data_IF_553546396102
#
_entry.id   IF_553546396102
#
_cell.length_a   1.000
_cell.length_b   1.000
_cell.length_c   1.000
_cell.angle_alpha   90.00
_cell.angle_beta   90.00
_cell.angle_gamma   90.00
#
_symmetry.space_group_name_H-M   'P 1'
#
loop_
_entity.id
_entity.type
_entity.pdbx_description
1 polymer ?
#
# COMPACT_ATOMS: atom_id res chain seq x y z
N UNK A 1 16.34 23.03 10.99
CA UNK A 1 15.10 22.76 10.84
C UNK A 1 15.08 21.61 11.38
N UNK A 2 13.86 21.50 12.31
CA UNK A 2 13.36 19.65 12.67
C UNK A 2 12.69 19.22 11.69
N UNK A 3 13.14 18.18 11.36
CA UNK A 3 12.86 17.41 10.87
C UNK A 3 10.73 16.61 11.13
N UNK A 4 10.04 16.63 10.09
CA UNK A 4 9.07 16.42 10.07
C UNK A 4 8.25 15.12 10.47
N UNK A 5 7.63 14.56 10.65
CA UNK A 5 6.97 12.90 10.85
C UNK A 5 5.55 12.72 9.99
N UNK A 6 6.02 12.64 9.07
CA UNK A 6 4.80 13.02 7.67
C UNK A 6 4.59 10.89 7.04
N UNK A 7 3.36 11.04 6.91
CA UNK A 7 2.40 9.87 6.72
C UNK A 7 2.44 9.72 5.45
N UNK A 8 2.73 8.66 4.60
CA UNK A 8 2.23 8.65 2.88
C UNK A 8 1.31 7.91 2.54
N UNK A 9 -0.42 7.25 2.37
CA UNK A 9 -1.25 7.00 2.04
C UNK A 9 -2.29 6.75 0.61
N UNK A 10 -2.21 5.66 0.56
CA UNK A 10 -3.41 5.43 -0.75
C UNK A 10 -4.59 6.00 -0.40
N UNK A 11 -4.76 6.85 -1.27
CA UNK A 11 -6.35 7.35 -0.93
C UNK A 11 -7.78 6.43 -1.85
N UNK A 12 -7.36 5.44 -2.44
CA UNK A 12 -8.03 5.00 -3.44
C UNK A 12 -7.56 3.48 -3.01
N UNK A 13 -8.07 2.35 -4.26
CA UNK A 13 -7.31 1.06 -4.08
C UNK A 13 -5.90 0.71 -4.16
N UNK A 14 -5.28 1.25 -3.87
CA UNK A 14 -4.14 0.99 -4.19
C UNK A 14 -3.31 0.98 -5.72
N UNK A 15 -1.89 1.35 -5.66
CA UNK A 15 -1.58 1.31 -7.03
C UNK A 15 -1.56 3.08 -7.10
N UNK A 16 -1.86 3.86 -6.30
CA UNK A 16 -1.68 4.76 -6.49
C UNK A 16 -0.47 5.87 -6.68
N UNK A 17 0.85 5.47 -6.69
CA UNK A 17 2.17 5.78 -7.00
C UNK A 17 2.64 6.00 -5.93
N UNK A 18 2.50 5.51 -4.91
CA UNK A 18 3.36 6.51 -3.57
C UNK A 18 4.76 6.42 -3.85
N UNK A 19 4.95 5.48 -4.53
CA UNK A 19 6.43 5.39 -4.64
C UNK A 19 7.21 6.48 -4.99
N UNK A 20 6.58 7.26 -5.68
CA UNK A 20 6.75 8.94 -6.69
C UNK A 20 7.22 9.83 -5.12
N UNK A 21 5.70 9.84 -4.58
CA UNK A 21 5.52 10.81 -3.45
C UNK A 21 7.04 10.28 -2.06
N UNK A 22 7.31 9.50 -2.20
CA UNK A 22 8.66 8.48 -0.75
C UNK A 22 9.82 9.24 -1.63
N UNK A 23 10.12 8.78 -2.74
CA UNK A 23 11.29 9.28 -3.84
C UNK A 23 11.54 11.01 -3.83
N UNK A 24 10.15 11.73 -3.88
CA UNK A 24 9.95 13.33 -3.94
C UNK A 24 10.70 13.60 -2.45
N UNK A 25 10.03 13.01 -1.17
CA UNK A 25 10.78 13.48 0.24
C UNK A 25 12.22 12.86 0.50
N UNK A 26 12.60 11.86 -0.34
CA UNK A 26 13.66 10.96 0.16
C UNK A 26 14.93 11.91 0.13
N UNK A 27 15.07 13.29 -0.05
CA UNK A 27 16.22 14.10 0.55
C UNK A 27 15.97 14.67 2.15
N UNK A 28 14.59 14.79 1.98
CA UNK A 28 14.58 15.53 3.26
C UNK A 28 13.97 14.52 4.76
N UNK A 29 13.79 13.39 4.49
CA UNK A 29 13.90 12.11 4.95
C UNK A 29 14.89 11.37 5.84
N UNK A 30 14.56 10.89 6.88
CA UNK A 30 15.85 10.05 7.74
C UNK A 30 16.06 9.03 8.16
N UNK A 31 14.40 8.63 8.38
CA UNK A 31 13.82 7.66 8.91
C UNK A 31 12.60 6.92 7.90
N UNK A 32 12.29 5.78 6.90
CA UNK A 32 11.72 5.45 6.15
C UNK A 32 11.00 4.22 6.76
N UNK A 33 9.31 4.08 7.61
CA UNK A 33 9.11 3.40 8.36
C UNK A 33 7.70 2.68 7.20
N UNK A 34 8.06 1.29 7.21
CA UNK A 34 6.90 0.29 6.66
C UNK A 34 6.25 -0.40 7.85
N UNK A 35 4.80 -0.04 8.03
CA UNK A 35 3.83 -0.28 9.17
C UNK A 35 3.03 -1.21 9.05
N UNK A 36 2.35 -1.55 8.07
CA UNK A 36 1.60 -2.00 7.49
C UNK A 36 1.85 -3.37 6.48
N UNK A 37 1.00 -4.35 6.42
CA UNK A 37 0.64 -5.40 4.93
C UNK A 37 1.97 -5.91 5.01
N UNK A 38 2.70 -6.81 3.87
CA UNK A 38 3.67 -7.55 3.73
C UNK A 38 4.24 -7.55 2.36
N UNK A 39 4.56 -8.93 1.74
CA UNK A 39 4.81 -9.31 0.60
C UNK A 39 3.68 -9.21 -0.51
N UNK A 40 2.63 -9.01 -0.06
CA UNK A 40 1.05 -8.60 -1.02
C UNK A 40 1.73 -6.96 -1.31
N UNK A 41 2.43 -6.07 -0.82
CA UNK A 41 2.73 -4.58 -1.22
C UNK A 41 3.94 -4.66 -2.49
N UNK A 42 3.96 -3.48 -3.25
CA UNK A 42 4.61 -3.53 -4.13
C UNK A 42 4.69 -2.17 -4.24
N UNK A 43 5.59 -1.58 -4.25
CA UNK A 43 5.96 -0.14 -4.77
C UNK A 43 7.30 0.03 -5.44
N UNK A 44 6.59 0.56 -6.52
CA UNK A 44 8.19 0.64 -7.75
C UNK A 44 8.88 2.26 -7.06
N UNK A 45 10.30 2.15 -7.25
CA UNK A 45 11.03 3.09 -6.95
C UNK A 45 12.34 2.94 -8.23
N UNK A 46 12.11 4.95 -8.37
CA UNK A 46 13.03 4.85 -9.76
C UNK A 46 14.35 5.56 -9.19
N UNK A 47 15.88 5.37 -9.25
CA UNK A 47 16.96 5.94 -8.86
C UNK A 47 18.09 5.45 -9.66
N UNK A 48 18.18 6.58 -10.53
CA UNK A 48 19.37 6.58 -11.34
C UNK A 48 19.28 5.85 -12.69
N UNK A 49 17.64 6.44 -13.10
CA UNK A 49 17.39 5.59 -14.22
C UNK A 49 17.06 4.60 -14.01
N UNK A 50 17.02 3.10 -13.20
CA UNK A 50 16.78 1.94 -12.49
C UNK A 50 15.60 1.79 -12.24
N UNK A 51 14.85 0.67 -12.25
CA UNK A 51 13.26 0.19 -11.80
C UNK A 51 13.62 -0.66 -10.69
N UNK A 52 13.39 -0.26 -9.40
CA UNK A 52 13.30 -1.31 -8.26
C UNK A 52 11.80 -1.33 -7.64
N UNK A 53 11.63 -2.90 -7.75
CA UNK A 53 10.36 -3.15 -6.82
C UNK A 53 10.57 -3.66 -5.69
N UNK A 54 10.44 -2.91 -4.19
CA UNK A 54 10.09 -3.78 -3.50
C UNK A 54 8.84 -3.97 -2.96
N UNK A 55 8.58 -5.26 -1.96
CA UNK A 55 7.59 -5.97 -1.25
C UNK A 55 7.65 -5.60 0.12
N UNK A 56 8.81 -5.53 0.94
CA UNK A 56 9.05 -5.77 1.99
C UNK A 56 9.94 -4.72 2.92
N UNK A 57 11.18 -4.45 1.64
CA UNK A 57 11.84 -3.52 2.30
C UNK A 57 11.38 -2.29 2.12
N UNK A 58 11.64 -1.26 2.88
CA UNK A 58 11.40 0.09 2.75
C UNK A 58 12.05 1.16 1.56
N UNK A 59 11.37 1.90 0.67
CA UNK A 59 12.20 2.86 -0.06
C UNK A 59 13.24 3.16 0.26
N UNK A 60 13.19 3.87 1.44
CA UNK A 60 14.49 4.37 1.89
C UNK A 60 16.03 3.75 1.71
N UNK A 61 15.97 2.31 1.21
CA UNK A 61 16.80 1.57 0.81
C UNK A 61 17.89 2.22 -0.06
N UNK A 62 17.30 2.70 -0.80
CA UNK A 62 18.22 3.00 -2.19
C UNK A 62 19.12 4.04 -1.51
N UNK A 63 18.78 5.17 -0.66
CA UNK A 63 19.69 5.74 0.25
C UNK A 63 20.79 5.89 0.94
N UNK A 64 22.00 6.68 0.85
CA UNK A 64 23.01 6.65 1.83
C UNK A 64 22.25 7.32 3.23
N UNK A 65 23.21 6.73 4.42
CA UNK A 65 22.72 7.29 5.31
C UNK A 65 21.24 7.55 6.33
N UNK A 66 20.35 6.71 5.45
CA UNK A 66 18.92 6.57 6.17
C UNK A 66 18.81 5.17 7.19
N UNK A 67 17.90 5.80 7.99
CA UNK A 67 17.57 4.36 8.17
C UNK A 67 16.36 3.52 7.84
N UNK A 68 15.58 2.11 7.38
CA UNK A 68 14.84 1.95 7.25
C UNK A 68 14.21 0.68 8.35
N UNK A 69 13.34 0.90 8.50
CA UNK A 69 12.24 0.22 9.44
C UNK A 69 10.98 -0.61 8.86
N UNK A 70 11.27 -1.81 9.22
CA UNK A 70 9.78 -2.95 8.86
C UNK A 70 9.31 -2.71 10.76
N UNK A 71 8.23 -2.50 10.41
CA UNK A 71 7.49 -2.02 11.84
C UNK A 71 7.01 -3.23 12.13
N UNK A 72 5.92 -3.45 13.44
CA UNK A 72 5.38 -4.41 14.26
C UNK A 72 3.94 -4.60 13.42
N UNK A 73 3.84 -4.13 12.88
CA UNK A 73 2.60 -3.81 12.19
C UNK A 73 2.59 -5.18 10.88
N UNK A 74 3.91 -4.91 10.52
CA UNK A 74 3.97 -5.63 9.09
C UNK A 74 4.16 -7.54 9.53
N UNK A 75 3.69 -7.93 8.54
CA UNK A 75 3.71 -9.40 8.28
C UNK A 75 4.98 -9.73 7.26
N UNK A 76 5.81 -10.33 8.05
CA UNK A 76 7.59 -10.90 7.26
C UNK A 76 7.23 -12.06 6.68
N UNK A 77 7.24 -11.80 5.69
CA UNK A 77 8.00 -13.06 4.70
C UNK A 77 9.50 -12.83 5.33
N UNK A 78 10.12 -14.07 5.70
CA UNK A 78 11.33 -14.04 5.55
C UNK A 78 12.66 -14.54 4.36
N UNK A 79 11.95 -15.30 3.35
CA UNK A 79 12.61 -15.81 1.98
C UNK A 79 12.78 -14.05 1.18
N UNK A 80 10.97 -13.92 1.40
CA UNK A 80 11.24 -12.66 0.47
C UNK A 80 11.99 -11.24 0.85
N UNK A 81 11.76 -10.94 1.73
CA UNK A 81 12.72 -10.06 2.46
C UNK A 81 14.35 -10.55 2.40
N UNK A 82 14.55 -11.92 2.76
CA UNK A 82 16.22 -12.27 2.38
C UNK A 82 16.42 -12.46 1.00
N UNK A 83 16.16 -12.56 0.39
CA UNK A 83 15.81 -12.39 -1.19
C UNK A 83 15.89 -10.97 -1.74
N UNK A 84 14.83 -9.97 -1.62
CA UNK A 84 14.82 -7.93 -2.10
C UNK A 84 16.45 -7.77 -0.98
N UNK A 85 16.86 -8.36 -0.23
CA UNK A 85 17.98 -7.85 0.52
C UNK A 85 19.35 -8.13 -0.30
N UNK A 86 19.28 -9.22 -0.51
CA UNK A 86 20.50 -10.31 -1.65
C UNK A 86 20.59 -9.52 -2.69
N UNK A 87 19.31 -9.35 -3.64
CA UNK A 87 19.51 -8.60 -4.67
C UNK A 87 20.16 -7.20 -4.62
N UNK A 88 19.94 -6.28 -3.53
CA UNK A 88 20.29 -5.13 -3.40
C UNK A 88 21.79 -4.96 -2.71
N UNK A 89 22.39 -6.23 -2.20
CA UNK A 89 23.79 -6.37 -1.81
C UNK A 89 24.31 -6.65 -3.06
N UNK A 90 24.25 -7.69 -4.08
CA UNK A 90 24.71 -8.18 -5.06
C UNK A 90 24.83 -6.92 -6.03
N UNK A 91 24.69 -5.69 -5.90
CA UNK A 91 23.92 -4.64 -6.98
C UNK A 91 25.44 -3.50 -6.50
N UNK A 92 25.18 -3.29 -4.79
CA UNK A 92 25.72 -2.58 -3.89
C UNK A 92 25.35 -1.48 -3.99
N UNK A 93 23.48 -1.58 -3.44
CA UNK A 93 22.85 -0.88 -3.22
C UNK A 93 21.89 -0.84 -2.08
N UNK A 94 22.48 -1.37 -0.94
CA UNK A 94 22.12 -1.58 0.01
C UNK A 94 22.81 -0.86 1.40
N UNK A 95 22.65 0.57 0.58
CA UNK A 95 22.72 2.07 1.23
C UNK A 95 22.09 2.58 2.58
N UNK A 96 21.38 2.03 3.36
CA UNK A 96 20.73 2.21 4.20
C UNK A 96 20.70 0.91 5.40
N UNK A 97 20.77 1.71 6.92
CA UNK A 97 20.80 1.07 7.78
C UNK A 97 19.33 0.12 7.72
N UNK A 98 19.08 -1.04 7.56
CA UNK A 98 17.96 -2.22 7.95
C UNK A 98 17.72 -2.23 9.63
N UNK A 99 16.34 -2.01 9.76
CA UNK A 99 15.56 -2.09 11.38
C UNK A 99 14.78 -3.33 11.00
N UNK A 100 14.50 -4.14 11.76
CA UNK A 100 13.41 -5.57 11.87
C UNK A 100 12.64 -4.98 13.38
N UNK A 101 11.21 -5.25 13.29
CA UNK A 101 11.03 -5.04 14.68
C UNK A 101 10.75 -6.45 15.11
N UNK A 102 11.35 -6.82 16.48
CA UNK A 102 11.11 -8.06 16.90
C UNK A 102 9.82 -8.55 16.97
N UNK A 103 8.56 -7.76 17.58
CA UNK A 103 7.47 -7.94 17.42
C UNK A 103 6.77 -7.94 16.34
N UNK A 104 7.31 -7.76 15.31
CA UNK A 104 6.52 -7.88 13.76
C UNK A 104 6.22 -9.54 13.49
N UNK A 105 5.03 -9.75 12.83
CA UNK A 105 4.90 -11.51 12.60
C UNK A 105 5.39 -12.10 11.61
N UNK A 106 5.62 -13.53 11.73
CA UNK A 106 6.23 -13.98 10.68
C UNK A 106 4.90 -14.91 9.94
N UNK A 107 5.10 -14.64 8.85
CA UNK A 107 4.20 -15.71 7.48
C UNK A 107 5.01 -16.74 6.84
N UNK A 108 4.78 -17.59 8.17
CA UNK A 108 5.12 -19.08 8.15
C UNK A 108 4.72 -19.66 6.47
N UNK A 109 5.45 -20.82 6.29
CA UNK A 109 4.79 -21.83 5.04
C UNK A 109 3.09 -22.27 5.13
N UNK A 110 2.39 -22.44 6.25
CA UNK A 110 1.46 -23.03 6.56
C UNK A 110 0.52 -21.70 6.09
N UNK A 111 0.78 -20.62 6.20
CA UNK A 111 0.00 -19.49 5.77
C UNK A 111 -0.26 -19.11 4.62
N UNK A 112 0.59 -19.35 3.37
CA UNK A 112 0.50 -19.36 2.17
C UNK A 112 -0.20 -20.77 1.81
N UNK A 113 0.07 -21.69 1.64
CA UNK A 113 -1.03 -22.94 1.64
C UNK A 113 -2.47 -22.65 2.35
N UNK A 114 -2.32 -22.31 3.51
CA UNK A 114 -3.95 -21.68 3.68
C UNK A 114 -4.26 -20.91 2.90
N UNK A 115 -3.77 -19.77 2.57
CA UNK A 115 -4.09 -18.61 1.64
C UNK A 115 -5.10 -19.25 0.51
N UNK A 116 -3.90 -20.44 -0.12
CA UNK A 116 -4.39 -20.75 -1.73
C UNK A 116 -5.42 -21.81 -1.79
N UNK A 117 -5.32 -22.48 -0.40
CA UNK A 117 -6.56 -23.40 -0.23
C UNK A 117 -7.82 -22.71 -0.18
N UNK A 118 -8.20 -21.61 0.98
CA UNK A 118 -9.33 -20.82 0.97
C UNK A 118 -9.55 -20.26 0.14
N UNK A 119 -8.97 -19.63 -0.53
CA UNK A 119 -8.99 -18.49 -2.45
C UNK A 119 -9.84 -19.86 -3.17
N UNK A 120 -8.65 -20.87 -3.31
CA UNK A 120 -9.69 -22.03 -3.87
C UNK A 120 -11.02 -22.42 -4.23
N UNK A 121 -11.41 -22.52 -2.67
CA UNK A 121 -12.68 -22.93 -1.88
C UNK A 121 -13.69 -21.87 -2.09
N UNK A 122 -13.33 -20.75 -2.64
CA UNK A 122 -14.29 -19.62 -2.45
C UNK A 122 -15.35 -19.70 -3.70
N UNK A 123 -16.73 -19.71 -3.80
CA UNK A 123 -17.33 -20.10 -5.02
C UNK A 123 -17.25 -18.61 -6.31
N UNK A 124 -17.45 -18.56 -6.86
CA UNK A 124 -17.43 -17.54 -8.12
C UNK A 124 -17.81 -16.62 -7.78
N UNK A 125 -17.35 -15.32 -7.65
CA UNK A 125 -17.95 -13.74 -6.79
C UNK A 125 -17.87 -13.77 -5.36
N UNK A 126 -17.24 -14.36 -4.95
CA UNK A 126 -16.84 -15.04 -3.45
C UNK A 126 -15.49 -14.81 -3.39
N UNK A 127 -14.68 -14.92 -4.39
CA UNK A 127 -13.17 -14.48 -4.36
C UNK A 127 -12.50 -13.45 -3.96
N UNK A 128 -11.56 -13.35 -2.96
CA UNK A 128 -11.19 -11.80 -2.52
C UNK A 128 -9.90 -11.07 -3.55
N UNK A 129 -9.82 -11.95 -4.15
CA UNK A 129 -8.31 -11.84 -5.19
C UNK A 129 -7.06 -11.88 -4.24
N UNK A 130 -7.06 -12.94 -3.24
CA UNK A 130 -5.66 -12.42 -2.60
C UNK A 130 -4.51 -12.75 -3.36
N UNK A 131 -3.27 -12.33 -2.93
CA UNK A 131 -1.64 -12.35 -3.14
C UNK A 131 -1.40 -14.09 -3.43
N UNK A 132 -2.28 -15.22 -2.28
CA UNK A 132 -1.46 -16.58 -2.16
C UNK A 132 -0.59 -15.76 -1.05
N UNK A 133 0.31 -15.00 -1.02
CA UNK A 133 0.86 -14.96 -0.14
C UNK A 133 1.15 -14.91 1.24
N UNK A 134 0.07 -15.44 2.09
CA UNK A 134 -0.26 -16.10 3.19
C UNK A 134 -0.36 -14.37 4.19
N UNK A 135 -0.62 -13.34 3.84
CA UNK A 135 -1.18 -12.17 4.79
C UNK A 135 -2.23 -12.56 5.29
N UNK A 136 -3.40 -12.74 4.85
CA UNK A 136 -4.98 -12.83 5.60
C UNK A 136 -4.50 -13.85 6.72
N UNK A 137 -4.10 -15.39 6.42
CA UNK A 137 -3.90 -16.22 7.89
C UNK A 137 -2.96 -15.76 8.57
N UNK A 138 -1.76 -14.99 8.45
CA UNK A 138 -0.80 -14.25 9.17
C UNK A 138 -1.18 -13.28 10.13
N UNK A 139 -2.42 -12.33 9.77
CA UNK A 139 -3.12 -11.51 10.45
C UNK A 139 -4.17 -12.05 11.49
N UNK A 140 -4.70 -13.11 10.82
CA UNK A 140 -5.20 -14.05 11.91
C UNK A 140 -4.94 -14.60 13.12
N UNK A 141 -3.52 -15.44 12.44
CA UNK A 141 -2.89 -15.97 13.70
C UNK A 141 -2.18 -15.13 14.77
N UNK A 142 -1.86 -13.37 14.11
CA UNK A 142 -1.30 -12.66 15.18
C UNK A 142 -3.09 -11.80 16.07
N UNK A 143 -4.36 -11.78 15.59
CA UNK A 143 -5.56 -11.75 16.14
C UNK A 143 -6.22 -12.75 17.41
N UNK A 144 -5.29 -13.81 16.73
CA UNK A 144 -5.75 -14.99 17.85
C UNK A 144 -4.78 -14.90 18.72
N UNK A 145 -3.70 -14.77 18.44
CA UNK A 145 -2.69 -14.46 19.56
C UNK A 145 -2.02 -15.88 20.14
N UNK A 146 -1.56 -16.39 18.77
CA UNK A 146 -0.74 -17.75 18.49
C UNK A 146 0.30 -17.67 17.40
N UNK A 147 -0.05 -16.43 16.44
CA UNK A 147 1.19 -16.05 15.68
C UNK A 147 2.76 -15.99 15.98
N UNK A 148 3.53 -16.28 15.29
CA UNK A 148 4.97 -16.52 15.52
C UNK A 148 5.84 -15.07 15.19
N UNK A 149 6.09 -14.31 16.36
CA UNK A 149 7.24 -13.30 15.83
C UNK A 149 8.41 -13.21 15.48
N UNK A 150 9.06 -12.24 14.81
CA UNK A 150 10.45 -12.33 14.60
C UNK A 150 11.61 -12.54 15.70
N UNK A 151 10.90 -12.17 16.87
CA UNK A 151 11.84 -11.96 18.33
C UNK A 151 11.63 -13.64 18.67
N UNK A 152 10.29 -14.30 18.18
CA UNK A 152 10.89 -15.88 18.20
C UNK A 152 11.48 -16.59 17.63
N UNK A 153 11.44 -16.58 16.32
CA UNK A 153 12.58 -16.87 15.72
C UNK A 153 14.02 -16.50 16.62
N UNK A 154 14.69 -15.80 16.85
CA UNK A 154 15.64 -15.50 17.51
C UNK A 154 15.81 -16.65 19.11
N UNK A 155 15.08 -17.32 19.47
CA UNK A 155 14.65 -18.51 20.65
C UNK A 155 14.44 -19.52 20.24
N UNK A 156 14.94 -20.70 20.54
CA UNK A 156 14.96 -21.81 19.96
C UNK A 156 13.82 -22.64 20.84
N UNK A 157 13.91 -22.16 21.99
CA UNK A 157 13.05 -23.07 22.88
C UNK A 157 11.14 -22.47 22.81
N UNK A 158 11.35 -21.69 22.81
CA UNK A 158 10.09 -20.54 21.99
C UNK A 158 9.89 -20.49 20.80
N UNK A 159 10.41 -20.98 19.66
CA UNK A 159 10.13 -21.24 18.43
C UNK A 159 9.72 -22.67 18.37
N UNK A 160 9.85 -23.73 19.17
CA UNK A 160 9.56 -25.03 19.21
C UNK A 160 8.48 -24.86 19.78
N UNK A 161 8.26 -24.51 21.16
CA UNK A 161 6.95 -24.66 21.79
C UNK A 161 5.76 -23.63 20.80
N UNK A 162 5.84 -23.02 20.31
CA UNK A 162 5.01 -22.12 19.75
C UNK A 162 4.90 -23.17 17.86
N UNK A 163 5.50 -23.64 17.33
CA UNK A 163 5.41 -24.04 16.31
C UNK A 163 4.76 -25.51 16.12
N UNK A 164 4.94 -26.10 17.30
CA UNK A 164 4.65 -27.62 17.70
C UNK A 164 2.99 -27.39 17.51
N UNK A 165 2.90 -26.70 19.14
CA UNK A 165 1.28 -26.49 18.57
C UNK A 165 0.43 -25.99 17.51
N UNK A 166 1.10 -24.57 16.73
CA UNK A 166 0.58 -23.78 15.88
C UNK A 166 0.68 -24.87 14.95
N UNK A 167 1.31 -25.95 14.61
CA UNK A 167 1.76 -26.78 12.86
C UNK A 167 0.77 -27.89 13.27
N UNK A 168 0.57 -28.22 14.86
CA UNK A 168 -0.86 -29.41 14.94
C UNK A 168 -1.99 -28.92 14.04
N UNK A 169 -2.66 -27.92 14.61
CA UNK A 169 -3.92 -26.99 14.89
C UNK A 169 -4.09 -26.89 12.97
N UNK A 170 -2.68 -26.43 12.41
CA UNK A 170 -2.73 -25.76 11.23
C UNK A 170 -2.73 -27.07 10.29
N UNK A 171 -2.34 -28.34 10.61
CA UNK A 171 -2.26 -29.43 9.82
C UNK A 171 -3.45 -30.01 9.67
N UNK A 172 -4.70 -30.09 11.19
CA UNK A 172 -5.77 -30.48 10.92
C UNK A 172 -6.60 -29.70 10.05
N UNK A 173 -6.29 -27.86 9.77
CA UNK A 173 -7.18 -27.17 9.00
C UNK A 173 -6.70 -27.51 7.46
N UNK A 174 -5.29 -28.02 6.89
CA UNK A 174 -5.01 -28.28 5.79
C UNK A 174 -5.10 -29.75 5.58
N UNK A 175 -5.35 -30.85 6.23
CA UNK A 175 -6.20 -32.03 5.60
C UNK A 175 -7.78 -32.30 6.26
N UNK A 176 -8.47 -32.19 6.71
CA UNK A 176 -9.87 -31.90 7.27
C UNK A 176 -10.64 -30.91 6.21
N UNK A 177 -9.90 -29.79 6.34
CA UNK A 177 -11.14 -28.52 5.78
C UNK A 177 -10.44 -29.04 4.53
N UNK A 178 -9.47 -28.72 4.02
CA UNK A 178 -8.79 -28.09 2.63
C UNK A 178 -8.40 -29.26 1.71
N UNK A 179 -8.40 -30.55 1.81
CA UNK A 179 -8.07 -31.49 1.24
C UNK A 179 -6.68 -31.49 0.68
N UNK A 180 -5.83 -30.86 1.84
CA UNK A 180 -4.10 -30.36 1.05
C UNK A 180 -3.18 -31.16 1.92
N UNK A 181 -2.29 -31.17 1.68
CA UNK A 181 -1.18 -32.27 2.13
C UNK A 181 -0.59 -31.56 3.44
N UNK A 182 -0.51 -31.87 4.63
CA UNK A 182 0.21 -31.41 5.60
C UNK A 182 1.60 -31.04 5.53
N UNK A 183 2.23 -30.41 6.62
CA UNK A 183 3.26 -29.69 6.52
C UNK A 183 4.01 -30.44 7.49
N UNK A 184 5.17 -31.28 7.19
CA UNK A 184 6.18 -31.89 8.57
C UNK A 184 6.93 -30.64 9.27
N UNK A 185 7.11 -30.81 10.81
CA UNK A 185 7.90 -30.42 11.77
C UNK A 185 8.87 -29.80 11.65
N UNK A 186 9.45 -30.98 11.02
CA UNK A 186 11.09 -30.62 11.10
C UNK A 186 11.11 -29.95 9.89
N UNK A 187 10.48 -29.97 9.00
CA UNK A 187 11.17 -28.54 7.24
C UNK A 187 10.83 -27.44 7.69
N UNK A 188 9.53 -27.06 8.55
CA UNK A 188 9.41 -25.93 8.95
C UNK A 188 9.92 -24.86 10.01
N UNK A 189 10.29 -26.09 10.88
CA UNK A 189 10.85 -25.65 11.88
C UNK A 189 12.64 -25.12 11.88
N UNK A 190 12.87 -26.24 10.93
CA UNK A 190 14.74 -25.67 10.22
C UNK A 190 14.50 -24.54 9.29
N UNK A 191 13.81 -24.12 8.60
CA UNK A 191 13.19 -23.17 7.95
C UNK A 191 13.42 -21.79 8.68
N UNK A 192 12.85 -21.85 9.85
CA UNK A 192 12.74 -21.00 10.98
C UNK A 192 13.57 -20.52 11.47
N UNK A 193 14.49 -21.51 11.76
CA UNK A 193 15.86 -21.51 12.60
C UNK A 193 16.62 -20.63 11.69
N UNK A 194 16.84 -21.13 10.37
CA UNK A 194 17.38 -20.87 9.37
C UNK A 194 17.44 -18.86 9.57
N UNK A 195 15.89 -18.54 8.80
CA UNK A 195 15.71 -17.47 9.09
C UNK A 195 15.82 -16.63 10.51
N UNK A 196 15.81 -17.13 11.40
CA UNK A 196 16.18 -16.29 12.54
C UNK A 196 17.87 -15.79 12.51
N UNK A 197 18.50 -16.97 12.28
CA UNK A 197 20.19 -16.63 12.17
C UNK A 197 20.28 -15.52 10.98
N UNK A 198 19.78 -15.23 9.82
CA UNK A 198 19.61 -14.81 9.17
C UNK A 198 18.91 -13.29 9.18
N UNK A 199 17.95 -12.68 10.02
CA UNK A 199 17.37 -11.92 10.27
C UNK A 199 17.71 -11.41 11.80
N UNK A 200 18.55 -12.22 12.66
CA UNK A 200 19.39 -11.69 14.02
C UNK A 200 20.12 -10.24 13.83
N UNK A 201 20.49 -10.06 12.83
CA UNK A 201 21.65 -8.69 12.59
C UNK A 201 20.98 -7.19 13.05
N UNK A 202 19.76 -7.72 11.95
CA UNK A 202 18.60 -6.40 11.54
C UNK A 202 18.04 -6.18 12.68
N UNK A 203 17.48 -6.94 13.97
CA UNK A 203 16.55 -7.07 15.04
C UNK A 203 16.54 -6.00 16.05
N UNK A 204 15.82 -4.93 15.85
CA UNK A 204 15.95 -4.12 17.12
C UNK A 204 14.84 -3.66 17.75
N UNK A 205 14.52 -2.73 19.08
CA UNK A 205 13.51 -2.14 18.77
C UNK A 205 13.00 -0.78 18.14
N UNK A 206 12.37 -1.62 17.29
CA UNK A 206 11.77 -0.18 16.01
C UNK A 206 11.41 0.90 16.47
N UNK A 207 10.24 0.48 17.63
CA UNK A 207 9.56 1.70 18.03
C UNK A 207 10.53 2.88 18.75
N UNK A 208 11.33 1.88 20.08
CA UNK A 208 12.96 3.38 20.21
C UNK A 208 13.57 4.07 19.56
N UNK A 209 13.78 3.02 18.14
CA UNK A 209 14.94 3.98 17.30
C UNK A 209 14.04 5.07 16.36
N UNK A 210 12.78 4.94 16.48
CA UNK A 210 11.53 6.05 15.97
C UNK A 210 11.57 6.81 16.97
N UNK A 211 11.11 6.73 18.09
CA UNK A 211 11.08 7.87 19.22
C UNK A 211 12.15 8.43 19.31
N UNK A 212 13.81 8.12 19.37
CA UNK A 212 14.78 9.13 19.21
C UNK A 212 14.77 9.53 18.07
N UNK A 213 14.95 8.90 17.17
CA UNK A 213 14.74 9.44 15.79
C UNK A 213 14.14 11.06 15.68
N UNK A 214 12.64 10.99 16.23
CA UNK A 214 11.74 12.18 16.53
C UNK A 214 12.37 13.10 17.71
N UNK A 215 12.48 12.67 18.53
CA UNK A 215 13.48 13.46 20.08
C UNK A 215 14.27 14.24 19.18
N UNK A 216 15.58 13.93 18.77
CA UNK A 216 17.00 14.05 17.83
C UNK A 216 16.35 15.27 16.64
N UNK A 217 15.26 15.30 16.06
CA UNK A 217 14.41 16.09 15.17
C UNK A 217 14.55 15.84 14.11
N UNK A 218 15.03 14.26 13.56
CA UNK A 218 14.74 14.14 12.50
C UNK A 218 13.83 13.78 11.97
N UNK A 219 13.85 13.82 10.13
CA UNK A 219 12.93 13.34 9.65
C UNK A 219 11.94 11.81 9.57
N UNK A 220 10.83 11.71 9.58
CA UNK A 220 10.88 9.83 9.50
C UNK A 220 9.34 10.18 8.87
N UNK A 221 9.44 9.36 8.21
CA UNK A 221 8.25 8.84 6.96
C UNK A 221 7.69 7.55 7.22
N UNK A 222 6.36 7.51 7.52
CA UNK A 222 5.59 6.38 7.49
C UNK A 222 5.21 5.52 6.43
N UNK A 223 5.61 4.84 5.60
CA UNK A 223 5.63 4.36 4.38
C UNK A 223 4.32 3.43 4.26
N UNK A 224 3.05 3.88 3.58
CA UNK A 224 2.02 3.21 3.66
C UNK A 224 2.27 1.77 2.25
N UNK A 225 1.47 0.90 2.77
CA UNK A 225 1.28 -0.24 1.78
C UNK A 225 -0.52 0.28 1.21
N UNK A 226 -1.00 -0.26 -0.14
CA UNK A 226 -2.25 -0.58 -0.50
C UNK A 226 -2.59 1.33 -0.67
N UNK A 227 -4.26 1.10 -0.02
CA UNK A 227 -4.79 2.22 0.15
C UNK A 227 -6.22 1.82 0.81
N UNK A 228 -6.70 3.34 1.31
CA UNK A 228 -7.69 3.56 2.15
C UNK A 228 -8.76 2.73 2.16
N UNK A 229 -9.26 2.24 0.33
CA UNK A 229 -10.53 1.77 0.51
C UNK A 229 -10.13 -0.30 0.48
N UNK A 230 -9.06 0.23 0.54
CA UNK A 230 -8.35 -1.68 1.02
C UNK A 230 -8.04 -1.66 2.21
N UNK A 231 -8.50 -0.96 3.19
CA UNK A 231 -8.38 -0.95 4.73
C UNK A 231 -9.32 -1.74 5.43
N UNK A 232 -8.94 -3.05 6.49
CA UNK A 232 -9.33 -3.86 6.94
C UNK A 232 -10.99 -3.56 7.53
N UNK A 233 -10.90 -2.16 7.93
CA UNK A 233 -11.93 -1.81 8.68
C UNK A 233 -12.65 -0.63 7.77
N UNK A 234 -12.54 0.26 7.29
CA UNK A 234 -12.22 1.57 6.03
C UNK A 234 -12.63 1.33 4.93
N UNK A 235 -12.68 -0.15 4.27
CA UNK A 235 -11.82 -0.27 2.95
C UNK A 235 -13.88 -0.87 2.36
N UNK A 236 -13.65 -1.56 1.27
CA UNK A 236 -15.12 -2.17 0.64
C UNK A 236 -15.18 -3.68 1.25
N UNK A 237 -14.71 -4.14 2.53
CA UNK A 237 -15.00 -5.31 3.32
C UNK A 237 -16.02 -6.07 2.45
N UNK A 238 -15.89 -7.29 2.61
CA UNK A 238 -14.86 -8.18 2.66
C UNK A 238 -13.93 -8.09 1.81
N UNK A 239 -13.69 -6.93 0.33
CA UNK A 239 -12.42 -7.17 -0.51
C UNK A 239 -11.92 -6.37 -0.14
N UNK A 240 -10.78 -6.11 0.85
CA UNK A 240 -10.01 -5.54 1.72
C UNK A 240 -8.55 -6.53 1.43
N UNK A 241 -7.73 -5.62 2.04
CA UNK A 241 -6.50 -6.74 2.85
C UNK A 241 -6.84 -6.89 4.58
N UNK A 242 -5.71 -7.63 4.88
CA UNK A 242 -6.46 -8.02 6.51
C UNK A 242 -5.45 -6.79 7.56
N UNK A 243 -5.10 -5.70 7.27
CA UNK A 243 -4.44 -4.87 7.53
C UNK A 243 -4.87 -2.98 7.90
N UNK A 244 -4.04 -2.23 8.18
CA UNK A 244 -4.88 -1.20 8.43
C UNK A 244 -3.87 0.05 7.19
N UNK A 245 -4.19 -0.06 6.30
CA UNK A 245 -3.37 1.24 5.02
C UNK A 245 -3.31 2.82 5.99
N UNK A 246 -4.44 2.67 6.36
CA UNK A 246 -5.18 4.49 6.84
C UNK A 246 -3.71 4.71 7.64
N UNK A 247 -3.67 6.18 8.00
CA UNK A 247 -2.73 6.83 8.77
C UNK A 247 -2.31 6.53 10.07
N UNK A 248 -3.72 6.25 10.64
CA UNK A 248 -3.54 5.37 12.19
C UNK A 248 -3.12 4.14 12.09
N UNK A 249 -3.11 3.72 11.36
CA UNK A 249 -2.41 2.34 11.54
C UNK A 249 -0.79 2.41 11.57
N UNK A 250 -0.13 3.51 10.56
CA UNK A 250 0.83 3.82 11.21
C UNK A 250 1.69 4.33 12.06
N UNK A 251 0.57 4.67 13.30
CA UNK A 251 1.32 4.87 14.69
C UNK A 251 0.92 3.66 15.58
N UNK A 252 -0.33 2.47 15.35
CA UNK A 252 -0.49 1.53 16.02
C UNK A 252 1.06 0.02 15.34
N UNK A 253 1.29 0.47 13.90
CA UNK A 253 2.06 -0.85 13.42
C UNK A 253 3.66 0.02 13.62
N UNK A 254 4.32 1.03 14.42
CA UNK A 254 5.29 1.82 14.45
C UNK A 254 5.49 2.22 15.98
N UNK A 255 4.75 1.74 16.56
CA UNK A 255 4.70 1.88 18.46
C UNK A 255 4.56 3.32 18.48
N UNK A 256 4.41 4.22 17.76
CA UNK A 256 4.44 5.82 18.05
C UNK A 256 3.22 6.29 18.64
N UNK A 257 2.64 7.42 19.26
CA UNK A 257 2.01 8.43 19.81
C UNK A 257 1.31 8.79 18.17
N UNK A 258 -0.02 9.06 18.47
CA UNK A 258 -1.01 9.91 17.46
C UNK A 258 -0.91 11.20 17.33
N UNK A 259 -0.03 12.11 18.16
CA UNK A 259 0.24 13.44 18.23
C UNK A 259 1.44 13.87 17.24
N UNK A 260 2.37 12.51 17.07
CA UNK A 260 3.56 12.96 16.41
C UNK A 260 3.91 13.06 15.14
N UNK A 261 2.61 12.50 14.32
CA UNK A 261 2.40 12.95 12.71
C UNK A 261 2.16 13.99 12.56
N UNK A 262 2.96 15.00 12.34
CA UNK A 262 2.56 16.33 11.22
C UNK A 262 1.71 16.83 10.38
N UNK A 263 2.02 15.49 9.17
CA UNK A 263 1.46 16.02 7.87
C UNK A 263 0.93 14.26 7.31
N UNK A 264 -0.03 14.19 6.78
CA UNK A 264 -0.57 13.29 6.22
C UNK A 264 -0.92 13.34 4.66
N UNK A 265 -0.07 12.81 3.73
CA UNK A 265 -0.12 13.25 2.51
C UNK A 265 -0.99 12.01 1.58
N UNK A 266 -1.99 12.57 1.59
CA UNK A 266 -2.80 11.20 0.01
C UNK A 266 -2.64 10.84 -0.88
N UNK A 267 -2.13 9.85 -1.29
CA UNK A 267 -1.20 9.71 -2.76
C UNK A 267 -2.70 9.01 -3.54
N UNK A 268 -3.24 10.17 -4.51
CA UNK A 268 -4.38 9.77 -5.50
C UNK A 268 -4.07 10.15 -6.88
N UNK A 269 -4.13 8.64 -7.59
CA UNK A 269 -4.35 8.64 -9.27
C UNK A 269 -5.31 9.46 -9.95
N UNK A 270 -4.91 10.33 -10.54
CA UNK A 270 -6.16 11.17 -11.06
C UNK A 270 -7.06 10.46 -12.17
N UNK A 271 -7.38 9.22 -12.20
CA UNK A 271 -8.44 7.93 -12.30
C UNK A 271 -8.37 6.99 -11.70
N UNK A 272 -9.39 6.21 -11.23
CA UNK A 272 -9.27 4.94 -10.15
C UNK A 272 -8.92 3.82 -11.37
N UNK A 273 -8.19 2.92 -10.47
CA UNK A 273 -7.44 1.81 -10.53
C UNK A 273 -7.91 0.50 -9.42
N UNK A 274 -8.58 -0.68 -10.00
CA UNK A 274 -8.82 -1.72 -8.76
C UNK A 274 -7.86 -3.52 -8.92
N UNK A 275 -7.26 -3.73 -8.13
CA UNK A 275 -6.55 -5.10 -8.02
C UNK A 275 -7.95 -5.75 -7.43
N UNK A 276 -7.86 -6.84 -8.27
CA UNK A 276 -9.06 -8.39 -7.27
C UNK A 276 -10.47 -7.86 -7.80
N UNK A 277 -11.67 -8.25 -6.76
CA UNK A 277 -12.37 -8.50 -6.86
C UNK A 277 -13.58 -7.44 -5.81
N UNK A 278 -14.31 -7.17 -5.95
CA UNK A 278 -15.64 -6.23 -5.24
C UNK A 278 -16.09 -4.85 -5.90
N UNK A 279 -16.78 -4.12 -5.34
CA UNK A 279 -17.50 -2.52 -5.78
C UNK A 279 -16.28 -1.81 -6.53
N UNK A 280 -16.79 -1.17 -7.23
CA UNK A 280 -16.07 -0.13 -7.94
C UNK A 280 -16.80 0.70 -8.81
N UNK A 281 -17.56 1.68 -8.25
CA UNK A 281 -18.59 2.32 -8.67
C UNK A 281 -18.28 3.43 -9.96
N UNK A 282 -17.07 3.72 -10.05
CA UNK A 282 -16.48 4.20 -11.68
C UNK A 282 -16.34 3.61 -12.26
N UNK A 283 -15.71 2.21 -12.29
CA UNK A 283 -15.17 1.30 -12.97
C UNK A 283 -16.06 1.50 -15.12
N UNK A 284 -15.21 1.58 -15.71
CA UNK A 284 -15.60 1.93 -17.06
C UNK A 284 -14.83 0.75 -18.16
N UNK A 285 -15.86 -0.07 -18.17
CA UNK A 285 -15.58 -1.43 -19.07
C UNK A 285 -15.47 -1.64 -20.36
N UNK A 286 -16.09 -0.21 -20.70
CA UNK A 286 -16.15 0.52 -22.40
C UNK A 286 -14.50 0.32 -22.64
N UNK A 287 -14.21 1.36 -24.03
CA UNK A 287 -13.06 1.77 -24.47
C UNK A 287 -12.18 2.60 -23.94
N UNK A 288 -12.68 3.91 -22.85
CA UNK A 288 -12.36 4.39 -21.72
C UNK A 288 -11.71 4.25 -21.32
N UNK A 289 -12.06 3.16 -20.45
CA UNK A 289 -11.36 2.24 -19.39
C UNK A 289 -10.50 1.62 -20.00
N UNK A 290 -10.40 0.41 -21.20
CA UNK A 290 -9.48 0.06 -21.78
C UNK A 290 -8.05 1.16 -22.13
N UNK A 291 -8.57 2.37 -22.86
CA UNK A 291 -7.72 3.18 -22.59
C UNK A 291 -6.91 3.70 -21.51
N UNK A 292 -7.50 4.37 -20.71
CA UNK A 292 -6.79 4.50 -19.33
C UNK A 292 -5.73 3.41 -19.06
N UNK A 293 -6.09 1.87 -19.01
CA UNK A 293 -5.64 0.81 -18.71
C UNK A 293 -4.14 0.99 -19.55
N UNK A 294 -4.65 1.26 -21.34
CA UNK A 294 -2.92 0.80 -22.01
C UNK A 294 -2.22 2.01 -21.70
N UNK A 295 -2.47 3.65 -21.75
CA UNK A 295 -2.04 4.72 -21.52
C UNK A 295 -1.44 4.92 -19.89
N UNK A 296 -2.06 4.49 -18.85
CA UNK A 296 -1.76 3.94 -17.74
C UNK A 296 -0.50 3.18 -17.18
N UNK A 297 -0.35 1.73 -18.16
CA UNK A 297 0.57 0.59 -18.15
C UNK A 297 -0.35 0.05 -16.82
N UNK A 298 -1.59 -0.20 -16.74
CA UNK A 298 -2.05 -0.24 -15.47
C UNK A 298 -1.93 -2.22 -15.67
N UNK A 299 -1.39 -2.98 -15.62
CA UNK A 299 -1.13 -4.58 -14.85
C UNK A 299 -0.39 -4.34 -14.17
N UNK A 300 -0.40 -5.97 -13.42
CA UNK A 300 0.07 -6.32 -12.23
C UNK A 300 1.90 -6.64 -12.40
N UNK A 301 2.58 -5.70 -11.59
CA UNK A 301 4.06 -5.28 -11.75
C UNK A 301 4.91 -7.35 -11.76
N UNK A 302 4.02 -8.21 -11.14
CA UNK A 302 4.87 -9.45 -10.90
C UNK A 302 3.78 -10.68 -11.67
N UNK A 303 2.23 -10.70 -11.60
CA UNK A 303 1.64 -11.05 -12.58
C UNK A 303 0.94 -10.83 -13.93
N UNK A 304 1.09 -9.84 -14.19
CA UNK A 304 0.60 -9.04 -15.63
C UNK A 304 -0.61 -9.12 -15.77
N UNK A 305 -1.17 -9.44 -14.60
CA UNK A 305 -2.72 -9.10 -14.82
C UNK A 305 -3.58 -7.32 -15.39
N UNK A 306 -4.32 -7.71 -16.05
CA UNK A 306 -5.11 -6.20 -16.40
C UNK A 306 -5.54 -5.87 -14.76
N UNK A 307 -5.51 -4.58 -14.88
CA UNK A 307 -6.22 -3.78 -13.56
C UNK A 307 -7.55 -3.39 -14.00
N UNK A 308 -8.71 -3.39 -13.18
CA UNK A 308 -10.14 -2.77 -13.28
C UNK A 308 -10.10 -1.14 -13.21
N UNK A 309 -9.93 -0.43 -14.32
CA UNK A 309 -9.55 0.97 -14.98
C UNK A 309 -11.43 1.77 -14.81
N UNK A 310 -11.55 2.57 -14.04
CA UNK A 310 -12.43 3.99 -14.12
C UNK A 310 -12.21 5.10 -13.94
N UNK A 311 -13.19 5.98 -13.63
CA UNK A 311 -13.29 7.53 -13.52
C UNK A 311 -12.88 8.21 -12.03
N UNK A 312 -12.03 9.28 -12.41
CA UNK A 312 -11.96 9.64 -10.60
C UNK A 312 -13.37 10.13 -9.59
N UNK A 313 -13.16 9.01 -8.46
CA UNK A 313 -14.41 9.01 -7.97
C UNK A 313 -14.01 10.27 -6.33
N UNK A 314 -14.69 11.24 -6.20
CA UNK A 314 -14.53 12.28 -5.76
C UNK A 314 -15.72 12.22 -3.95
N UNK A 315 -16.22 11.10 -4.25
CA UNK A 315 -17.21 10.36 -3.22
C UNK A 315 -16.08 9.67 -2.22
N UNK A 316 -15.48 8.48 -2.86
CA UNK A 316 -14.36 7.90 -2.35
C UNK A 316 -13.54 8.80 -1.74
N UNK A 317 -12.49 9.87 -2.41
CA UNK A 317 -11.69 10.89 -2.02
C UNK A 317 -12.33 11.59 -0.91
N UNK A 318 -13.14 12.05 -0.70
CA UNK A 318 -13.88 12.78 0.44
C UNK A 318 -13.71 12.02 1.46
N UNK A 319 -14.77 10.79 1.34
CA UNK A 319 -14.26 9.79 2.66
C UNK A 319 -13.04 9.39 3.19
N UNK A 320 -11.55 8.87 2.13
CA UNK A 320 -10.18 9.16 1.95
C UNK A 320 -9.54 10.33 3.19
N UNK A 321 -9.87 11.21 2.53
CA UNK A 321 -9.29 12.40 3.13
C UNK A 321 -9.99 12.38 4.83
N UNK A 322 -11.15 12.49 4.98
CA UNK A 322 -11.87 12.29 6.61
C UNK A 322 -11.23 11.44 7.45
N UNK A 323 -10.79 10.39 6.96
CA UNK A 323 -10.60 8.77 7.87
C UNK A 323 -9.18 9.02 7.76
N UNK A 324 -8.35 9.25 7.47
CA UNK A 324 -6.71 9.72 7.19
C UNK A 324 -6.31 11.31 7.71
N UNK A 325 -7.37 12.02 8.41
CA UNK A 325 -6.82 13.30 8.18
C UNK A 325 -5.96 14.10 7.49
N UNK A 326 -5.97 13.79 6.19
CA UNK A 326 -5.32 14.07 5.25
C UNK A 326 -5.38 15.61 4.91
N UNK A 327 -4.19 16.36 4.82
CA UNK A 327 -3.69 17.58 5.13
C UNK A 327 -3.09 18.16 3.31
N UNK A 328 -2.77 17.25 2.69
CA UNK A 328 -2.83 17.17 1.27
C UNK A 328 -2.62 16.23 0.61
N UNK A 329 -2.73 16.30 -1.03
CA UNK A 329 -2.68 15.56 -2.12
C UNK A 329 -1.82 15.64 -2.94
N UNK A 330 -0.63 14.49 -3.47
CA UNK A 330 -0.25 13.93 -4.33
C UNK A 330 -0.35 13.20 -5.72
N UNK A 331 -0.99 13.89 -6.43
CA UNK A 331 -1.84 13.58 -8.10
C UNK A 331 -0.86 13.09 -8.76
N UNK A 332 -1.03 11.98 -8.92
CA UNK A 332 0.00 11.20 -9.82
C UNK A 332 -0.94 10.58 -11.21
N UNK A 333 0.00 10.42 -12.35
CA UNK A 333 -0.70 9.89 -13.70
C UNK A 333 -1.74 10.91 -14.01
N UNK A 334 -1.00 12.41 -13.95
CA UNK A 334 -2.30 13.68 -15.13
C UNK A 334 -2.23 13.35 -16.24
N UNK A 335 -1.14 13.36 -16.59
CA UNK A 335 -0.43 12.39 -18.30
C UNK A 335 -1.42 11.96 -18.59
N UNK A 336 -2.02 10.39 -18.12
CA UNK A 336 -2.54 9.97 -18.88
C UNK A 336 -4.22 10.11 -19.66
N UNK A 337 -4.30 11.03 -18.89
CA UNK A 337 -5.62 12.00 -19.20
C UNK A 337 -5.98 12.70 -20.51
N UNK A 338 -4.09 13.08 -21.07
CA UNK A 338 -3.99 13.87 -22.36
C UNK A 338 -4.82 13.05 -23.37
N UNK A 339 -5.24 13.95 -23.91
CA UNK A 339 -6.12 13.64 -25.24
C UNK A 339 -7.52 13.23 -25.30
N UNK A 340 -8.24 13.29 -24.07
CA UNK A 340 -9.01 12.77 -23.67
C UNK A 340 -10.33 14.03 -24.22
N UNK A 341 -11.36 14.12 -24.92
CA UNK A 341 -12.33 15.41 -25.22
C UNK A 341 -12.60 15.71 -24.02
N UNK A 342 -13.59 14.63 -23.09
CA UNK A 342 -14.18 15.04 -21.59
C UNK A 342 -13.81 14.21 -20.81
N UNK A 343 -13.69 14.13 -19.57
CA UNK A 343 -13.46 13.62 -18.34
C UNK A 343 -14.28 13.31 -17.47
N UNK A 344 -14.97 12.32 -17.41
CA UNK A 344 -15.72 12.31 -16.52
C UNK A 344 -15.28 11.80 -14.94
N UNK A 345 -15.91 12.71 -13.93
CA UNK A 345 -15.22 12.63 -12.40
C UNK A 345 -16.99 12.80 -11.96
N UNK A 346 -16.72 11.59 -10.73
CA UNK A 346 -17.82 11.25 -9.94
C UNK A 346 -18.26 11.96 -8.62
N UNK A 347 -19.09 12.69 -8.55
CA UNK A 347 -19.87 13.87 -7.51
C UNK A 347 -20.60 13.51 -6.30
N UNK A 348 -21.17 12.46 -6.69
CA UNK A 348 -22.59 11.65 -6.14
C UNK A 348 -22.48 10.67 -6.50
N UNK A 349 -23.22 9.61 -6.06
CA UNK A 349 -24.00 8.39 -5.89
C UNK A 349 -25.17 7.99 -6.28
N UNK A 350 -25.84 7.69 -7.04
CA UNK A 350 -27.39 7.09 -6.95
C UNK A 350 -27.60 5.74 -6.32
N UNK A 351 -28.14 5.16 -5.26
CA UNK A 351 -28.16 4.17 -4.89
C UNK A 351 -29.73 3.62 -4.64
N UNK A 352 -30.53 2.76 -4.96
CA UNK A 352 -32.00 2.59 -4.95
C UNK A 352 -32.97 3.65 -5.26
N UNK A 353 -32.68 4.52 -6.03
CA UNK A 353 -32.94 5.97 -6.85
C UNK A 353 -33.08 7.12 -5.41
N UNK A 354 -31.92 7.05 -4.90
CA UNK A 354 -31.54 8.45 -4.14
C UNK A 354 -30.09 8.16 -4.43
N UNK A 355 -30.16 10.02 -4.14
CA UNK A 355 -28.84 10.45 -4.36
C UNK A 355 -27.82 10.35 -2.94
N UNK A 356 -26.77 9.86 -3.22
CA UNK A 356 -25.89 10.15 -1.57
C UNK A 356 -24.43 10.45 -1.87
N UNK A 357 -23.93 11.61 -1.28
CA UNK A 357 -22.56 12.51 -1.35
C UNK A 357 -21.61 11.63 -0.63
N UNK A 358 -22.56 10.58 0.46
CA UNK A 358 -21.09 10.13 1.06
C UNK A 358 -20.97 8.39 0.31
N UNK A 359 -19.53 8.39 1.04
CA UNK A 359 -19.25 6.85 0.43
C UNK A 359 -19.76 5.67 1.39
N UNK A 360 -20.72 4.57 0.55
CA UNK A 360 -21.54 4.11 1.33
C UNK A 360 -20.89 2.92 2.12
N UNK A 361 -21.85 2.82 3.46
CA UNK A 361 -21.60 1.73 4.11
C UNK A 361 -21.78 0.34 3.89
N UNK A 362 -20.71 -0.45 3.50
CA UNK A 362 -21.25 -1.97 3.45
C UNK A 362 -20.88 -2.28 1.61
N UNK A 363 -20.79 -3.27 1.82
CA UNK A 363 -20.77 -3.59 -0.04
C UNK A 363 -21.76 -3.80 -0.92
N UNK A 364 -22.81 -4.15 -0.34
CA UNK A 364 -24.32 -4.45 -1.19
C UNK A 364 -24.72 -3.07 -0.97
N UNK A 365 -24.56 -2.13 -0.70
CA UNK A 365 -24.54 -0.56 -1.20
C UNK A 365 -23.65 0.18 -2.26
N UNK A 366 -22.50 -0.70 -2.04
CA UNK A 366 -21.42 -0.06 -2.89
C UNK A 366 -21.41 -1.05 -4.14
N UNK A 367 -21.87 -1.94 -4.18
CA UNK A 367 -21.89 -2.84 -5.58
C UNK A 367 -23.56 -2.59 -6.20
N UNK A 368 -24.20 -1.56 -5.39
CA UNK A 368 -25.12 -1.03 -6.22
C UNK A 368 -25.23 0.67 -6.61
N UNK A 369 -24.18 0.90 -6.05
CA UNK A 369 -24.02 2.44 -6.62
C UNK A 369 -23.36 2.82 -7.60
N UNK A 370 -24.58 4.10 -8.48
CA UNK A 370 -24.14 4.05 -10.01
C UNK A 370 -23.57 5.67 -9.85
N UNK A 371 -22.72 5.98 -10.17
CA UNK A 371 -21.77 7.22 -10.67
C UNK A 371 -22.50 8.03 -10.88
N UNK A 372 -22.37 8.99 -10.75
CA UNK A 372 -23.04 10.52 -11.10
C UNK A 372 -22.00 11.36 -11.45
N UNK A 373 -21.94 11.81 -12.55
CA UNK A 373 -21.05 12.15 -13.37
C UNK A 373 -20.90 14.08 -13.16
N UNK A 374 -19.99 14.70 -13.19
CA UNK A 374 -19.64 15.78 -13.91
C UNK A 374 -18.87 15.29 -14.97
N UNK A 375 -18.93 16.64 -15.72
CA UNK A 375 -17.79 16.05 -17.39
C UNK A 375 -17.34 17.32 -17.59
N UNK A 376 -15.94 17.44 -17.26
CA UNK A 376 -14.71 18.52 -17.19
C UNK A 376 -14.39 18.28 -18.94
N UNK A 377 -13.95 19.64 -19.08
CA UNK A 377 -13.07 19.21 -20.43
C UNK A 377 -11.65 18.71 -20.60
N UNK A 378 -11.33 17.60 -21.40
CA UNK A 378 -9.74 17.27 -21.30
C UNK A 378 -9.05 18.32 -22.14
N UNK A 379 -7.81 17.60 -22.20
CA UNK A 379 -6.60 18.68 -22.92
C UNK A 379 -5.78 17.65 -23.86
N UNK A 380 -5.20 18.25 -24.79
CA UNK A 380 -4.73 17.53 -25.80
C UNK A 380 -3.05 18.06 -25.99
N UNK A 381 -2.59 19.43 -24.91
CA UNK A 381 -1.61 19.56 -25.28
C UNK A 381 -0.80 18.52 -24.29
N UNK A 382 0.64 18.34 -24.64
CA UNK A 382 1.69 17.24 -23.79
C UNK A 382 2.25 17.86 -22.64
N UNK A 383 1.85 17.87 -21.37
CA UNK A 383 2.20 18.46 -20.24
C UNK A 383 3.55 17.75 -19.82
N UNK A 384 4.07 16.59 -20.22
CA UNK A 384 5.22 16.13 -19.84
C UNK A 384 6.56 16.41 -19.31
N UNK A 385 6.81 17.59 -19.93
CA UNK A 385 7.69 18.78 -19.74
C UNK A 385 7.24 19.75 -18.69
N UNK A 386 5.92 19.73 -18.08
CA UNK A 386 5.49 20.67 -17.16
C UNK A 386 6.44 20.38 -15.63
N UNK A 387 7.08 21.97 -14.93
CA UNK A 387 7.83 21.86 -14.12
C UNK A 387 7.23 22.52 -13.01
N UNK A 388 6.06 23.67 -13.10
CA UNK A 388 5.54 24.38 -12.57
C UNK A 388 3.66 24.72 -12.99
N UNK A 389 3.41 24.99 -12.08
CA UNK A 389 1.40 24.62 -11.99
C UNK A 389 0.50 25.74 -13.26
N UNK A 390 1.39 26.70 -13.09
CA UNK A 390 0.83 27.44 -14.25
C UNK A 390 1.55 27.29 -15.84
N UNK A 391 2.49 26.13 -16.11
CA UNK A 391 2.48 25.79 -17.31
C UNK A 391 1.58 24.58 -17.62
N UNK A 392 0.71 24.06 -17.04
CA UNK A 392 -0.08 23.20 -17.41
C UNK A 392 -1.29 24.13 -17.91
N UNK A 393 -1.86 23.10 -19.39
CA UNK A 393 -3.17 23.82 -19.23
C UNK A 393 -4.32 23.90 -19.12
N UNK A 394 -5.00 24.82 -19.10
CA UNK A 394 -5.78 25.98 -18.09
C UNK A 394 -6.93 25.02 -18.22
N UNK A 395 -7.73 23.30 -18.73
CA UNK A 395 -8.23 22.64 -18.55
C UNK A 395 -7.63 21.72 -17.71
N UNK A 396 -6.77 21.02 -17.81
CA UNK A 396 -5.59 20.43 -16.69
C UNK A 396 -5.35 21.31 -14.99
N UNK A 397 -5.17 22.62 -15.56
CA UNK A 397 -5.08 23.36 -14.12
C UNK A 397 -6.71 22.89 -13.38
N UNK A 398 -7.46 23.41 -14.11
CA UNK A 398 -9.09 23.37 -13.56
C UNK A 398 -9.85 21.85 -13.12
N UNK A 399 -8.87 20.97 -13.82
CA UNK A 399 -9.31 19.66 -13.12
C UNK A 399 -8.27 19.41 -11.84
N UNK A 400 -7.33 19.63 -11.86
CA UNK A 400 -6.34 19.87 -10.71
C UNK A 400 -7.22 20.89 -9.23
N UNK A 401 -7.30 21.71 -9.71
CA UNK A 401 -8.61 23.08 -8.51
C UNK A 401 -10.18 22.20 -8.48
N UNK A 402 -10.43 21.42 -9.12
CA UNK A 402 -11.96 20.89 -9.17
C UNK A 402 -11.60 19.48 -8.01
N UNK A 403 -10.70 18.93 -7.69
CA UNK A 403 -9.92 18.00 -6.97
C UNK A 403 -9.69 18.27 -5.85
N UNK A 404 -9.05 19.75 -5.33
CA UNK A 404 -8.90 20.26 -4.40
C UNK A 404 -10.04 21.33 -3.67
N UNK A 405 -11.07 22.15 -4.67
CA UNK A 405 -12.30 21.91 -4.13
C UNK A 405 -13.05 21.26 -3.84
N UNK A 406 -13.18 20.13 -3.98
CA UNK A 406 -13.87 18.64 -3.64
C UNK A 406 -13.33 17.96 -2.48
N UNK A 407 -12.34 18.26 -2.64
CA UNK A 407 -11.48 17.66 -1.31
C UNK A 407 -10.97 18.79 -0.04
N UNK A 408 -11.29 19.80 -0.39
CA UNK A 408 -10.96 20.68 1.06
C UNK A 408 -9.51 21.01 0.99
N UNK A 409 -8.73 20.27 0.69
CA UNK A 409 -7.31 20.63 0.89
C UNK A 409 -6.49 20.49 -0.34
N UNK A 410 -5.10 21.01 -0.34
CA UNK A 410 -4.26 21.25 -1.35
C UNK A 410 -3.35 20.20 -2.14
N UNK A 411 -3.46 20.01 -3.15
CA UNK A 411 -2.96 19.03 -4.38
C UNK A 411 -1.40 19.85 -4.47
N UNK A 412 -0.53 19.35 -3.73
CA UNK A 412 0.96 19.98 -3.53
C UNK A 412 2.16 19.39 -4.40
N UNK A 413 1.63 18.11 -5.12
CA UNK A 413 2.51 17.34 -6.04
C UNK A 413 1.62 16.54 -6.92
N UNK A 414 2.26 17.08 -8.43
CA UNK A 414 1.54 16.46 -9.44
C UNK A 414 2.01 16.06 -10.03
N UNK A 415 2.50 14.72 -10.52
CA UNK A 415 2.61 14.17 -11.56
C UNK A 415 2.37 13.97 -13.16
N UNK A 416 3.09 14.03 -14.08
CA UNK A 416 2.74 14.62 -14.85
C UNK A 416 3.55 13.50 -15.95
N UNK A 417 4.06 12.21 -15.84
CA UNK A 417 4.97 11.12 -16.61
C UNK A 417 5.55 10.46 -15.82
N UNK A 418 5.65 9.77 -16.30
CA UNK A 418 6.47 8.21 -15.35
C UNK A 418 7.89 8.35 -15.00
N UNK A 419 8.81 9.45 -14.87
CA UNK A 419 10.01 9.68 -14.75
C UNK A 419 10.32 10.50 -13.24
N UNK A 420 10.89 10.63 -12.45
CA UNK A 420 11.08 11.33 -11.46
C UNK A 420 11.18 12.82 -11.72
N UNK A 421 11.82 13.55 -12.16
CA UNK A 421 11.57 14.52 -12.73
C UNK A 421 10.44 15.47 -13.32
N UNK A 422 9.83 14.47 -13.60
CA UNK A 422 8.10 14.63 -14.30
C UNK A 422 7.29 14.51 -13.29
N UNK A 423 7.60 15.53 -12.43
CA UNK A 423 6.54 16.01 -11.30
C UNK A 423 6.33 17.27 -10.81
N UNK A 424 5.38 18.17 -10.28
CA UNK A 424 5.20 19.47 -10.29
C UNK A 424 5.14 19.80 -8.99
N UNK A 425 5.97 20.46 -8.07
CA UNK A 425 5.99 20.85 -6.69
C UNK A 425 5.34 22.10 -6.23
N UNK A 426 4.39 22.39 -5.46
CA UNK A 426 3.91 23.50 -5.45
C UNK A 426 3.91 24.28 -4.30
N UNK A 427 3.74 23.18 -3.10
CA UNK A 427 3.83 23.80 -0.78
C UNK A 427 4.53 22.33 -0.53
N UNK A 428 5.69 21.40 -1.48
CA UNK A 428 5.62 20.35 -0.93
C UNK A 428 6.86 20.02 0.07
#
# INVERSE_FOLDING_TARGET
MKGRVEAVVGAQWGDEGKGRVVDALGGKVDVFARYQGGANAGHTVLVDGQKYVFHLLPSGMLYPCKTCIIGNGVVVDPDQLLNELKELQDQGKDRARLVISGAAHVVMPYHKKIDKAQESLRSKGRKIGTTGRGIGPAYVDKYSRCGIRVEDLLDGEALREKLEYNLDEKNMYLTKIFGAEPLAFSEVYEAAVKWGKALAPYVEDASLVIDEAIREGKGVLFEGAQGTLLDIDHGTYPFVTSSSPVAAGGCVGLGTGPRVVDRVIGVVKAYCTRVGEGPFPTEDTGEAGAALREKGGEYGATTGRPRRCGWLDLVALRYAVRVNGMSSIALTKLDVLTGMGTIPVCTGYEIDGQHEEHFPSGVYRQGRAKPVYERLEGWSEDISRCREFEQLPLKARKYVEHIEEASGIPVNLIGVGPGRDQTILRNF
#
